data_IF_186125490309
#
_entry.id   IF_186125490309
#
_cell.length_a   1.000
_cell.length_b   1.000
_cell.length_c   1.000
_cell.angle_alpha   90.00
_cell.angle_beta   90.00
_cell.angle_gamma   90.00
#
_symmetry.space_group_name_H-M   'P 1'
#
loop_
_entity.id
_entity.type
_entity.pdbx_description
1 polymer ?
#
# COMPACT_ATOMS: atom_id res chain seq x y z
N UNK A 1 1.71 -4.50 19.61
CA UNK A 1 2.64 -5.21 21.05
C UNK A 1 4.12 -4.34 21.02
N UNK A 2 4.00 -3.88 22.56
CA UNK A 2 4.84 -3.26 23.42
C UNK A 2 6.31 -3.95 23.67
N UNK A 3 7.30 -3.20 23.86
CA UNK A 3 8.82 -3.68 23.86
C UNK A 3 9.22 -5.00 24.66
N UNK A 4 7.99 -5.67 25.36
CA UNK A 4 7.54 -6.20 26.62
C UNK A 4 7.98 -7.73 25.76
N UNK A 5 6.99 -7.58 23.92
CA UNK A 5 7.19 -8.59 23.50
C UNK A 5 8.73 -9.53 22.68
N UNK A 6 9.20 -8.46 23.05
CA UNK A 6 10.76 -8.69 21.68
C UNK A 6 12.24 -9.02 23.69
N UNK A 7 11.56 -8.13 24.37
CA UNK A 7 12.58 -8.49 25.54
C UNK A 7 12.33 -9.81 26.04
N UNK A 8 11.05 -10.51 26.02
CA UNK A 8 10.84 -11.89 26.59
C UNK A 8 11.24 -12.99 25.42
N UNK A 9 11.26 -12.26 24.21
CA UNK A 9 11.72 -13.21 23.04
C UNK A 9 13.18 -13.43 23.48
N UNK A 10 13.71 -12.29 23.45
CA UNK A 10 14.87 -12.03 23.64
C UNK A 10 15.59 -13.05 25.35
N UNK A 11 15.24 -13.20 25.76
CA UNK A 11 14.79 -13.38 27.48
C UNK A 11 14.67 -15.17 26.85
N UNK A 12 13.79 -15.66 26.17
CA UNK A 12 13.64 -16.72 26.02
C UNK A 12 14.85 -17.52 25.48
N UNK A 13 14.93 -17.03 24.41
CA UNK A 13 16.39 -17.10 23.44
C UNK A 13 17.84 -17.50 24.42
N UNK A 14 18.11 -16.56 25.63
CA UNK A 14 19.03 -16.22 25.93
C UNK A 14 19.35 -17.76 26.84
N UNK A 15 17.83 -18.55 27.37
CA UNK A 15 17.34 -19.25 28.28
C UNK A 15 17.59 -20.63 27.44
N UNK A 16 17.85 -20.56 26.59
CA UNK A 16 17.17 -21.93 25.18
C UNK A 16 16.13 -22.81 25.95
N UNK A 17 15.20 -22.01 26.06
CA UNK A 17 13.90 -22.22 25.50
C UNK A 17 13.50 -22.68 24.39
N UNK A 18 12.59 -23.99 24.10
CA UNK A 18 12.31 -24.26 23.06
C UNK A 18 11.52 -23.49 22.28
N UNK A 19 11.77 -22.07 21.34
CA UNK A 19 11.12 -21.40 20.86
C UNK A 19 10.42 -22.29 19.58
N UNK A 20 9.24 -21.39 19.46
CA UNK A 20 8.90 -22.29 18.12
C UNK A 20 9.29 -21.73 17.03
N UNK A 21 9.96 -22.10 15.82
CA UNK A 21 10.52 -21.47 14.36
C UNK A 21 9.55 -20.59 13.65
N UNK A 22 8.26 -20.58 13.95
CA UNK A 22 7.12 -20.01 13.66
C UNK A 22 7.42 -18.50 14.59
N UNK A 23 7.55 -18.07 15.68
CA UNK A 23 7.68 -16.88 16.79
C UNK A 23 8.96 -16.40 15.91
N UNK A 24 10.34 -16.78 15.68
CA UNK A 24 11.25 -16.76 15.42
C UNK A 24 10.90 -15.78 13.59
N UNK A 25 10.38 -16.88 13.13
CA UNK A 25 10.39 -16.00 11.56
C UNK A 25 9.36 -14.71 11.35
N UNK A 26 7.96 -14.83 12.45
CA UNK A 26 7.48 -13.63 12.32
C UNK A 26 7.84 -12.33 12.89
N UNK A 27 8.51 -12.60 14.05
CA UNK A 27 9.26 -11.12 14.45
C UNK A 27 10.31 -11.03 13.48
N UNK A 28 11.59 -11.48 12.84
CA UNK A 28 12.45 -11.33 11.85
C UNK A 28 11.57 -10.23 10.46
N UNK A 29 10.23 -11.02 9.91
CA UNK A 29 9.66 -10.19 9.07
C UNK A 29 8.90 -9.18 9.21
N UNK A 30 8.44 -8.97 10.72
CA UNK A 30 7.67 -7.63 11.58
C UNK A 30 8.90 -6.72 11.28
N UNK A 31 10.07 -6.71 11.85
CA UNK A 31 11.18 -6.01 11.86
C UNK A 31 11.31 -5.36 10.32
N UNK A 32 11.64 -6.64 9.24
CA UNK A 32 11.35 -5.79 7.87
C UNK A 32 9.94 -5.07 7.68
N UNK A 33 9.32 -5.52 7.95
CA UNK A 33 8.01 -4.74 7.01
C UNK A 33 7.94 -3.35 7.90
N UNK A 34 8.25 -3.35 9.22
CA UNK A 34 8.36 -1.70 9.99
C UNK A 34 9.29 -0.78 9.36
N UNK A 35 10.39 -1.21 9.27
CA UNK A 35 11.37 -0.23 7.88
C UNK A 35 10.90 -0.23 7.02
N UNK A 36 10.49 -0.87 6.07
CA UNK A 36 9.49 -0.49 4.82
C UNK A 36 8.39 0.27 4.75
N UNK A 37 7.79 0.04 5.84
CA UNK A 37 6.71 1.25 6.45
C UNK A 37 6.92 2.57 7.18
N UNK A 38 8.36 2.36 7.54
CA UNK A 38 8.65 3.99 7.82
C UNK A 38 9.64 4.59 6.29
N UNK A 39 9.93 3.57 5.43
CA UNK A 39 10.32 4.10 4.37
C UNK A 39 9.25 4.83 3.42
N UNK A 40 7.95 3.89 3.21
CA UNK A 40 6.88 4.26 2.40
C UNK A 40 5.99 5.69 3.23
N UNK A 41 6.06 5.78 4.57
CA UNK A 41 5.62 6.69 5.62
C UNK A 41 6.70 8.14 5.04
N UNK A 42 7.87 8.23 4.88
CA UNK A 42 8.53 9.37 4.76
C UNK A 42 8.63 9.68 3.32
N UNK A 43 7.99 8.82 2.20
CA UNK A 43 8.08 8.79 1.10
C UNK A 43 6.63 9.61 0.41
N UNK A 44 5.51 9.04 1.14
CA UNK A 44 4.13 9.63 1.58
C UNK A 44 3.81 11.26 2.15
N UNK A 45 5.03 11.19 3.54
CA UNK A 45 4.81 12.55 3.79
C UNK A 45 5.45 13.93 2.73
N UNK A 46 6.93 12.97 2.40
CA UNK A 46 7.44 13.99 1.44
C UNK A 46 6.55 14.65 0.43
N UNK A 47 6.33 13.94 -0.73
CA UNK A 47 5.44 14.56 -1.57
C UNK A 47 4.26 14.98 -1.19
N UNK A 48 3.57 14.89 0.12
CA UNK A 48 2.39 15.81 0.27
C UNK A 48 2.75 17.04 0.66
N UNK A 49 3.98 16.92 1.47
CA UNK A 49 4.88 18.62 1.81
C UNK A 49 4.85 19.17 0.39
N UNK A 50 5.56 18.75 -0.68
CA UNK A 50 5.62 19.36 -1.27
C UNK A 50 4.54 19.87 -2.41
N UNK A 51 3.94 18.97 -2.39
CA UNK A 51 2.59 18.89 -3.11
C UNK A 51 1.74 20.76 -2.21
N UNK A 52 1.85 20.37 -0.93
CA UNK A 52 1.08 21.69 -0.31
C UNK A 52 2.03 22.53 -0.77
N UNK A 53 2.98 22.76 -0.29
CA UNK A 53 3.24 23.70 -0.92
C UNK A 53 3.58 24.45 -2.21
N UNK A 54 3.55 23.53 -3.17
CA UNK A 54 3.17 23.91 -4.75
C UNK A 54 1.38 24.50 -4.64
N UNK A 55 1.04 23.91 -4.02
CA UNK A 55 -0.74 24.15 -4.02
C UNK A 55 -1.07 25.57 -3.10
N UNK A 56 -0.18 26.09 -2.26
CA UNK A 56 -0.23 27.07 -1.42
C UNK A 56 0.24 28.04 -1.95
N UNK A 57 1.66 27.83 -2.75
CA UNK A 57 2.23 29.03 -3.10
C UNK A 57 1.65 29.57 -4.40
N UNK A 58 0.65 29.31 -5.05
CA UNK A 58 -0.07 29.72 -6.01
C UNK A 58 -0.63 29.11 -7.43
N UNK A 59 0.90 27.89 -7.66
CA UNK A 59 0.29 27.13 -9.27
C UNK A 59 -0.50 26.34 -8.83
N UNK A 60 -1.34 26.50 -7.96
CA UNK A 60 -2.74 25.61 -7.84
C UNK A 60 -2.93 24.40 -8.97
N UNK A 61 -2.19 23.41 -9.46
CA UNK A 61 -2.23 22.33 -10.17
C UNK A 61 -3.62 21.93 -10.17
N UNK A 62 -3.85 21.45 -9.48
CA UNK A 62 -5.64 20.18 -9.17
C UNK A 62 -6.68 21.17 -8.76
N UNK A 63 -8.11 21.42 -9.25
CA UNK A 63 -9.33 21.74 -8.26
C UNK A 63 -9.21 21.35 -7.20
N UNK A 64 -8.95 19.85 -6.99
CA UNK A 64 -9.11 19.65 -5.56
C UNK A 64 -8.15 18.97 -4.72
N UNK A 65 -7.70 19.45 -3.71
CA UNK A 65 -6.36 18.92 -2.58
C UNK A 65 -6.19 18.15 -2.30
N UNK A 66 -7.42 17.22 -2.37
CA UNK A 66 -7.66 15.88 -1.59
C UNK A 66 -6.88 14.62 -2.67
N UNK A 67 -7.09 14.77 -4.04
CA UNK A 67 -6.97 13.85 -5.09
C UNK A 67 -5.45 13.52 -4.95
N UNK A 68 -4.69 14.80 -5.07
CA UNK A 68 -3.37 14.49 -5.54
C UNK A 68 -2.61 13.66 -4.33
N UNK A 69 -2.92 14.05 -2.75
CA UNK A 69 -2.52 13.51 -1.51
C UNK A 69 -3.07 11.77 -1.70
N UNK A 70 -4.13 11.51 -2.31
CA UNK A 70 -4.32 10.19 -2.56
C UNK A 70 -3.81 9.80 -3.43
N UNK A 71 -3.27 10.25 -4.21
CA UNK A 71 -2.36 9.30 -5.33
C UNK A 71 -1.10 9.04 -4.52
N UNK A 72 -0.19 10.19 -3.91
CA UNK A 72 1.44 9.89 -3.38
C UNK A 72 0.59 8.79 -2.18
N UNK A 73 -0.19 8.57 -0.99
CA UNK A 73 -0.93 7.68 -0.23
C UNK A 73 -0.66 6.35 -1.42
N UNK A 74 -1.52 6.23 -2.57
CA UNK A 74 -1.49 4.76 -3.22
C UNK A 74 0.18 4.51 -3.90
N UNK A 75 1.09 5.48 -4.70
CA UNK A 75 1.85 5.11 -4.93
C UNK A 75 3.00 4.66 -4.03
N UNK A 76 2.87 5.27 -2.64
CA UNK A 76 3.87 4.53 -1.64
C UNK A 76 3.46 3.59 -1.10
N UNK A 77 1.82 3.49 -1.49
CA UNK A 77 1.53 2.04 -0.73
C UNK A 77 1.99 1.07 -2.28
N UNK A 78 2.19 1.50 -2.92
CA UNK A 78 2.51 0.17 -4.39
C UNK A 78 3.94 0.18 -4.21
N UNK A 79 4.78 1.34 -3.98
CA UNK A 79 5.98 0.99 -3.39
C UNK A 79 6.26 -0.15 -2.21
N UNK A 80 5.54 0.24 -1.11
CA UNK A 80 5.55 -0.73 0.09
C UNK A 80 5.03 -2.36 -0.36
N UNK A 81 4.57 -2.63 -0.84
CA UNK A 81 3.67 -3.69 -1.76
C UNK A 81 5.49 -4.78 -2.40
N UNK A 82 5.46 -3.98 -3.12
CA UNK A 82 6.88 -4.15 -4.08
C UNK A 82 8.22 -4.63 -2.84
N UNK A 83 8.38 -3.55 -1.81
CA UNK A 83 9.58 -3.60 -1.51
C UNK A 83 9.46 -4.78 -0.32
N UNK A 84 8.29 -4.93 0.20
CA UNK A 84 7.78 -6.42 1.18
C UNK A 84 7.97 -7.10 0.31
N UNK A 85 7.35 -7.58 -1.04
CA UNK A 85 7.62 -8.54 -2.23
C UNK A 85 9.08 -9.14 -2.06
N UNK A 86 9.63 -8.18 -2.53
CA UNK A 86 11.18 -8.32 -2.86
C UNK A 86 11.88 -9.03 -1.46
N UNK A 87 11.49 -8.53 -0.03
CA UNK A 87 12.50 -8.86 1.05
C UNK A 87 11.49 -10.15 1.29
N UNK A 88 10.60 -10.61 0.85
CA UNK A 88 9.73 -11.53 1.42
C UNK A 88 8.85 -11.44 2.92
N UNK A 89 8.70 -10.21 3.09
CA UNK A 89 8.20 -9.95 3.72
C UNK A 89 6.59 -9.88 4.25
N UNK A 90 6.08 -9.76 2.66
CA UNK A 90 4.59 -9.21 2.39
C UNK A 90 3.74 -10.51 2.86
N UNK A 91 4.16 -11.77 2.96
CA UNK A 91 2.93 -12.55 3.48
C UNK A 91 3.85 -13.31 4.26
N UNK A 92 2.51 -12.74 5.95
CA UNK A 92 3.11 -13.25 6.94
C UNK A 92 2.48 -14.56 6.88
N UNK A 93 2.95 -15.29 8.11
CA UNK A 93 2.42 -16.91 8.30
C UNK A 93 0.87 -17.26 8.78
N UNK A 94 0.20 -16.34 8.83
CA UNK A 94 -1.16 -16.24 9.21
C UNK A 94 -2.01 -16.16 6.91
N UNK A 95 -1.07 -16.49 6.42
CA UNK A 95 -1.14 -17.04 4.69
C UNK A 95 -1.39 -15.58 3.72
N UNK A 96 -2.27 -16.09 2.70
CA UNK A 96 -2.88 -15.14 1.52
C UNK A 96 -4.00 -14.64 1.70
N UNK A 97 -4.87 -14.85 3.03
CA UNK A 97 -6.38 -14.28 2.77
C UNK A 97 -6.72 -12.84 2.69
N UNK A 98 -5.88 -12.35 3.92
CA UNK A 98 -6.01 -10.93 4.33
C UNK A 98 -5.78 -9.71 3.06
N UNK A 99 -4.42 -10.22 2.48
CA UNK A 99 -3.98 -9.96 0.83
C UNK A 99 -5.04 -9.84 -0.19
N UNK A 100 -5.46 -10.70 -0.41
CA UNK A 100 -6.47 -11.60 -1.48
C UNK A 100 -8.15 -10.53 -0.94
N UNK A 101 -8.13 -10.41 -0.30
CA UNK A 101 -9.16 -9.65 0.01
C UNK A 101 -9.57 -8.06 -0.12
N UNK A 102 -8.19 -7.72 0.52
CA UNK A 102 -7.68 -6.08 0.49
C UNK A 102 -7.69 -5.65 -1.07
N UNK A 103 -7.12 -6.65 -2.21
CA UNK A 103 -7.22 -6.54 -3.59
C UNK A 103 -8.26 -6.38 -4.42
N UNK A 104 -8.99 -7.92 -3.76
CA UNK A 104 -10.23 -7.80 -4.35
C UNK A 104 -11.56 -6.49 -4.01
N UNK A 105 -11.43 -6.27 -2.72
CA UNK A 105 -11.69 -4.41 -2.59
C UNK A 105 -11.50 -3.53 -2.96
N UNK A 106 -10.35 -3.49 -3.26
CA UNK A 106 -9.77 -2.13 -4.24
C UNK A 106 -10.48 -2.47 -5.55
N UNK A 107 -10.06 -3.35 -6.01
CA UNK A 107 -11.18 -3.34 -7.67
C UNK A 107 -12.61 -3.42 -7.44
N UNK A 108 -13.24 -3.70 -6.19
CA UNK A 108 -14.81 -3.22 -6.42
C UNK A 108 -14.92 -2.31 -5.86
N UNK A 109 -14.52 -1.19 -5.47
CA UNK A 109 -14.32 0.51 -4.74
C UNK A 109 -14.38 0.56 -6.42
N UNK A 110 -13.47 0.68 -7.43
CA UNK A 110 -13.55 0.97 -8.36
C UNK A 110 -14.55 1.33 -9.67
N UNK A 111 -15.24 0.33 -9.07
CA UNK A 111 -16.95 -0.11 -10.14
C UNK A 111 -17.55 1.05 -9.43
N UNK A 112 -18.03 1.48 -8.52
CA UNK A 112 -19.05 2.63 -8.09
C UNK A 112 -18.50 3.95 -8.10
N UNK A 113 -16.94 4.45 -7.95
CA UNK A 113 -16.15 5.24 -8.82
C UNK A 113 -16.29 5.16 -10.32
N UNK A 114 -16.28 4.29 -11.31
CA UNK A 114 -16.34 4.41 -12.64
C UNK A 114 -17.83 4.48 -12.82
N UNK A 115 -18.54 4.96 -11.94
CA UNK A 115 -20.31 5.20 -12.50
C UNK A 115 -20.22 6.83 -12.60
N UNK A 116 -19.56 7.30 -11.61
CA UNK A 116 -19.31 8.80 -11.32
C UNK A 116 -18.90 9.53 -12.95
N UNK A 117 -18.60 8.46 -13.80
CA UNK A 117 -18.21 9.03 -15.20
C UNK A 117 -19.13 9.34 -16.22
N UNK A 118 -20.30 8.72 -15.81
CA UNK A 118 -21.84 8.40 -16.70
C UNK A 118 -22.53 9.80 -16.69
N UNK A 119 -22.89 10.62 -17.07
CA UNK A 119 -23.58 11.56 -17.74
C UNK A 119 -22.96 12.88 -17.35
N UNK A 120 -21.79 12.72 -16.81
CA UNK A 120 -20.72 14.52 -16.78
C UNK A 120 -19.90 14.81 -17.74
N UNK A 121 -20.29 15.77 -17.89
CA UNK A 121 -19.45 16.78 -18.93
C UNK A 121 -17.59 16.43 -18.59
N UNK A 122 -16.97 15.75 -19.05
CA UNK A 122 -15.48 15.38 -18.99
C UNK A 122 -14.95 16.27 -19.53
N UNK A 123 -13.73 17.24 -18.80
CA UNK A 123 -13.27 18.12 -19.25
C UNK A 123 -11.64 17.38 -18.49
N UNK A 124 -10.32 17.52 -19.08
CA UNK A 124 -9.19 17.29 -18.96
C UNK A 124 -8.89 18.66 -17.78
N UNK A 125 -8.81 19.89 -17.92
CA UNK A 125 -8.46 20.86 -17.67
C UNK A 125 -9.66 21.43 -17.73
N UNK A 126 -9.63 22.00 -16.74
CA UNK A 126 -10.56 23.28 -15.48
C UNK A 126 -10.10 24.79 -15.52
N UNK A 127 -10.32 25.59 -16.04
CA UNK A 127 -9.44 27.02 -15.12
C UNK A 127 -8.18 26.71 -15.01
N UNK A 128 -6.98 26.39 -16.21
CA UNK A 128 -5.84 26.17 -16.58
C UNK A 128 -5.43 24.97 -15.28
N UNK A 129 -6.42 24.58 -14.28
CA UNK A 129 -5.60 23.38 -13.69
C UNK A 129 -6.65 21.63 -14.18
N UNK A 130 -5.85 20.96 -13.35
CA UNK A 130 -6.71 19.36 -13.70
C UNK A 130 -7.92 19.17 -12.98
N UNK A 131 -8.78 19.68 -14.27
CA UNK A 131 -9.75 19.23 -13.86
C UNK A 131 -10.21 18.02 -12.60
N UNK A 132 -11.46 18.07 -11.51
CA UNK A 132 -11.62 17.16 -10.63
C UNK A 132 -12.12 15.55 -11.22
N UNK A 133 -12.75 15.57 -12.13
CA UNK A 133 -13.30 14.66 -12.87
C UNK A 133 -12.12 13.43 -13.37
N UNK A 134 -11.23 14.71 -13.86
CA UNK A 134 -9.72 13.46 -14.37
C UNK A 134 -8.70 13.62 -13.04
N UNK A 135 -8.49 14.02 -12.29
CA UNK A 135 -8.24 14.03 -11.37
C UNK A 135 -8.81 12.47 -10.44
N UNK A 136 -10.27 12.46 -10.09
CA UNK A 136 -10.80 11.20 -9.98
C UNK A 136 -9.95 9.94 -10.76
N UNK A 137 -10.19 10.02 -12.22
CA UNK A 137 -9.83 9.00 -13.16
C UNK A 137 -8.55 8.60 -12.61
N UNK A 138 -7.64 9.02 -12.65
CA UNK A 138 -6.31 8.78 -12.33
C UNK A 138 -5.98 7.76 -10.89
N UNK A 139 -7.07 8.62 -10.15
CA UNK A 139 -7.07 7.94 -8.73
C UNK A 139 -7.85 6.30 -8.71
N UNK A 140 -8.82 6.28 -9.63
CA UNK A 140 -9.19 5.15 -10.13
C UNK A 140 -8.40 3.93 -10.74
N UNK A 141 -7.40 4.64 -11.40
CA UNK A 141 -5.95 3.91 -12.29
C UNK A 141 -4.86 3.15 -11.52
N UNK A 142 -4.91 4.28 -10.35
CA UNK A 142 -3.69 3.68 -9.75
C UNK A 142 -4.51 2.33 -8.36
N UNK A 143 -5.95 2.98 -7.98
CA UNK A 143 -6.33 1.96 -7.17
C UNK A 143 -6.36 0.51 -8.08
N UNK A 144 -6.83 0.62 -9.18
CA UNK A 144 -6.39 -1.00 -9.98
C UNK A 144 -5.53 -1.05 -10.48
N UNK A 145 -4.75 -0.41 -10.26
CA UNK A 145 -3.08 -1.09 -10.76
C UNK A 145 -2.86 -1.96 -9.21
N UNK A 146 -3.04 -1.37 -8.14
CA UNK A 146 -2.79 -1.64 -7.10
C UNK A 146 -3.48 -3.15 -6.50
N UNK A 147 -4.72 -2.63 -7.09
CA UNK A 147 -5.74 -4.23 -6.79
C UNK A 147 -5.09 -5.94 -7.54
N UNK A 148 -4.63 -4.93 -8.51
CA UNK A 148 -4.23 -5.97 -9.61
C UNK A 148 -2.57 -6.77 -9.12
N UNK A 149 -1.68 -5.60 -9.04
CA UNK A 149 -0.86 -5.86 -8.48
C UNK A 149 -0.07 -7.06 -7.40
N UNK A 150 -1.66 -6.73 -6.03
CA UNK A 150 -1.60 -7.42 -5.07
C UNK A 150 -2.12 -9.36 -5.59
N UNK A 151 -3.10 -9.29 -6.28
CA UNK A 151 -3.50 -10.39 -6.86
C UNK A 151 -2.41 -11.27 -7.78
N UNK A 152 -2.10 -10.50 -8.49
CA UNK A 152 -0.54 -11.08 -9.30
C UNK A 152 -0.07 -11.63 -8.57
N UNK A 153 0.79 -11.12 -7.22
CA UNK A 153 1.35 -11.45 -6.46
C UNK A 153 1.43 -12.56 -5.31
N UNK A 154 -0.39 -12.43 -4.97
CA UNK A 154 -0.98 -13.56 -4.05
C UNK A 154 -0.86 -14.94 -5.15
N UNK A 155 -1.13 -14.93 -6.30
CA UNK A 155 -1.23 -15.72 -7.20
C UNK A 155 -0.18 -16.02 -7.80
N UNK A 156 1.03 -15.66 -7.18
CA UNK A 156 2.64 -16.61 -7.79
C UNK A 156 3.22 -16.27 -6.30
N UNK A 157 2.48 -16.25 -5.38
CA UNK A 157 2.92 -16.47 -4.13
C UNK A 157 2.17 -18.29 -3.82
N UNK A 158 0.78 -18.31 -4.26
CA UNK A 158 0.20 -19.45 -4.20
C UNK A 158 0.77 -20.66 -4.91
N UNK A 159 0.87 -20.66 -5.89
CA UNK A 159 1.68 -21.10 -7.10
C UNK A 159 3.27 -21.80 -6.97
N UNK A 160 3.86 -20.99 -5.85
CA UNK A 160 5.08 -21.52 -5.67
C UNK A 160 5.56 -22.60 -4.24
N UNK A 161 3.77 -22.13 -3.71
CA UNK A 161 3.85 -23.54 -2.25
C UNK A 161 3.13 -24.62 -3.23
N UNK A 162 2.44 -24.47 -3.98
CA UNK A 162 1.94 -25.46 -4.58
C UNK A 162 3.19 -26.45 -5.50
N UNK A 163 4.48 -26.02 -5.51
CA UNK A 163 5.58 -26.67 -6.25
C UNK A 163 5.89 -27.13 -4.71
N UNK A 164 6.20 -26.88 -4.19
CA UNK A 164 7.05 -27.15 -2.87
C UNK A 164 6.45 -28.05 -2.09
N UNK A 165 4.94 -28.66 -1.78
CA UNK A 165 4.33 -29.49 -1.42
C UNK A 165 4.54 -30.94 -2.53
#
# INVERSE_FOLDING_TARGET
MSMKSFDDFCARMVNNEPLSQKQILDERQKVIRQKITLNAAFLFVGLSVVNTFIMDLGLKWCEMFLLPMTWFYIISYIYWIIENYRKGSLFGVDGTRSLRQSGSIMLFICFPSSLTFFGESFSVLRNGMISSSFALLIYVVLVAICGIILLILVKKYRKREKTKE
#
